data_IF_159402275238
#
_entry.id   IF_159402275238
#
_cell.length_a   1.000
_cell.length_b   1.000
_cell.length_c   1.000
_cell.angle_alpha   90.00
_cell.angle_beta   90.00
_cell.angle_gamma   90.00
#
_symmetry.space_group_name_H-M   'P 1'
#
loop_
_entity.id
_entity.type
_entity.pdbx_description
1 polymer ?
#
# COMPACT_ATOMS: atom_id res chain seq x y z
N UNK A 1 -3.54 8.87 12.71
CA UNK A 1 -2.84 7.99 11.20
C UNK A 1 -3.59 8.85 10.58
N UNK A 2 -3.54 9.34 8.61
CA UNK A 2 -4.28 9.96 7.88
C UNK A 2 -5.44 8.78 7.72
N UNK A 3 -6.37 9.28 7.14
CA UNK A 3 -7.57 8.69 7.32
C UNK A 3 -7.77 8.63 6.05
N UNK A 4 -8.41 7.06 5.85
CA UNK A 4 -8.67 6.52 4.03
C UNK A 4 -9.65 7.00 3.52
N UNK A 5 -9.59 8.13 2.41
CA UNK A 5 -10.45 8.06 1.90
C UNK A 5 -11.28 7.14 1.14
N UNK A 6 -12.84 6.42 1.37
CA UNK A 6 -13.39 5.46 0.89
C UNK A 6 -14.25 5.62 -0.22
N UNK A 7 -14.08 7.05 -0.50
CA UNK A 7 -14.96 7.09 -2.04
C UNK A 7 -13.56 6.91 -3.45
N UNK A 8 -12.43 6.66 -2.86
CA UNK A 8 -11.68 5.80 -4.14
C UNK A 8 -12.12 4.57 -3.93
N UNK A 9 -12.43 3.88 -5.29
CA UNK A 9 -12.77 2.51 -4.98
C UNK A 9 -11.61 1.73 -5.08
N UNK A 10 -11.60 0.54 -4.04
CA UNK A 10 -9.92 -0.52 -4.20
C UNK A 10 -10.64 -1.57 -5.58
N UNK A 11 -9.40 -1.70 -6.68
CA UNK A 11 -10.05 -2.89 -6.98
C UNK A 11 -10.34 -4.11 -6.82
N UNK A 12 -11.20 -4.72 -7.34
CA UNK A 12 -12.04 -5.85 -6.70
C UNK A 12 -11.14 -7.02 -7.23
N UNK A 13 -10.07 -7.31 -8.13
CA UNK A 13 -8.69 -7.76 -8.63
C UNK A 13 -7.93 -7.09 -8.74
N UNK A 14 -6.81 -7.45 -8.48
CA UNK A 14 -5.58 -6.31 -8.74
C UNK A 14 -5.23 -7.03 -9.60
N UNK A 15 -5.15 -6.22 -10.92
CA UNK A 15 -4.19 -6.63 -12.40
C UNK A 15 -2.57 -6.27 -11.77
N UNK A 16 -2.37 -6.22 -11.15
CA UNK A 16 -1.02 -6.06 -10.70
C UNK A 16 -0.68 -5.34 -9.10
N UNK A 17 0.51 -5.78 -8.37
CA UNK A 17 0.62 -5.50 -6.79
C UNK A 17 1.10 -4.10 -6.54
N UNK A 18 1.18 -3.33 -8.00
CA UNK A 18 1.77 -2.13 -8.21
C UNK A 18 0.66 -1.07 -8.44
N UNK A 19 -0.67 -1.76 -9.07
CA UNK A 19 -1.53 -0.77 -9.40
C UNK A 19 -1.94 -1.39 -7.55
N UNK A 20 -2.47 -2.24 -6.80
CA UNK A 20 -2.88 -1.64 -5.31
C UNK A 20 -2.55 -0.59 -4.59
N UNK A 21 -1.10 -0.86 -4.73
CA UNK A 21 0.21 0.09 -3.90
C UNK A 21 -0.42 1.57 -4.39
N UNK A 22 -1.19 2.37 -5.25
CA UNK A 22 -0.98 3.31 -6.31
C UNK A 22 -2.02 3.45 -5.65
N UNK A 23 -3.30 2.62 -5.50
CA UNK A 23 -4.50 2.53 -5.15
C UNK A 23 -4.36 3.20 -3.60
N UNK A 24 -3.55 2.41 -3.05
CA UNK A 24 -4.00 2.36 -1.44
C UNK A 24 -2.86 4.13 -1.10
N UNK A 25 -2.24 4.66 -1.64
CA UNK A 25 -1.16 5.10 -1.67
C UNK A 25 -1.97 6.47 -1.70
N UNK A 26 -3.50 6.56 -3.29
CA UNK A 26 -4.07 7.66 -3.42
C UNK A 26 -5.34 7.69 -2.34
N UNK A 27 -5.35 6.85 -1.93
CA UNK A 27 -6.55 6.70 -0.96
C UNK A 27 -5.87 6.91 0.52
N UNK A 28 -5.02 6.99 1.21
CA UNK A 28 -4.32 7.66 2.15
C UNK A 28 -3.41 9.02 1.97
N UNK A 29 -4.32 9.67 0.47
CA UNK A 29 -3.65 10.78 0.44
C UNK A 29 -2.01 11.11 0.35
N UNK A 30 -1.46 10.03 0.39
CA UNK A 30 0.21 10.19 0.36
C UNK A 30 0.36 10.51 -1.67
N UNK A 31 -0.60 10.09 -2.28
CA UNK A 31 -0.24 10.07 -3.93
C UNK A 31 -1.69 11.48 -4.16
N UNK A 32 -1.66 12.10 -4.96
CA UNK A 32 -1.93 12.94 -6.31
C UNK A 32 -2.53 11.91 -7.23
N UNK A 33 -4.05 11.43 -7.37
CA UNK A 33 -4.81 10.56 -8.40
C UNK A 33 -4.26 10.74 -9.54
N UNK A 34 -3.27 9.82 -10.14
CA UNK A 34 -2.55 9.26 -11.79
C UNK A 34 -1.52 10.01 -11.49
N UNK A 35 -0.53 9.78 -10.20
CA UNK A 35 0.15 9.87 -9.93
C UNK A 35 1.33 8.75 -9.74
N UNK A 36 2.76 8.53 -10.51
CA UNK A 36 3.15 6.96 -10.59
C UNK A 36 4.08 6.88 -9.03
N UNK A 37 3.61 5.83 -8.19
CA UNK A 37 5.13 5.28 -7.37
C UNK A 37 6.31 4.90 -8.14
N UNK A 38 7.10 5.42 -7.57
CA UNK A 38 8.87 5.25 -7.78
C UNK A 38 8.78 4.06 -7.91
N UNK A 39 9.57 2.83 -8.57
CA UNK A 39 10.03 1.81 -8.16
C UNK A 39 11.10 1.59 -6.86
N UNK A 40 11.64 2.63 -6.30
CA UNK A 40 11.83 2.71 -4.73
C UNK A 40 10.37 2.29 -4.08
N UNK A 41 9.09 2.77 -4.02
CA UNK A 41 8.28 3.18 -2.86
C UNK A 41 7.75 1.47 -3.22
N UNK A 42 7.88 1.22 -4.55
CA UNK A 42 7.17 -0.15 -4.85
C UNK A 42 7.59 -1.25 -3.66
N UNK A 43 9.05 -1.50 -4.15
CA UNK A 43 9.69 -2.25 -3.56
C UNK A 43 9.72 -2.07 -1.85
N UNK A 44 9.73 -0.90 -1.29
CA UNK A 44 9.31 -0.59 0.17
C UNK A 44 8.25 -1.32 0.47
N UNK A 45 6.88 -0.99 -0.26
CA UNK A 45 5.80 -1.49 0.15
C UNK A 45 5.47 -3.24 -0.03
N UNK A 46 6.14 -3.81 -1.18
CA UNK A 46 6.57 -5.04 -1.12
C UNK A 46 7.57 -5.94 0.36
N UNK A 47 8.25 -5.12 0.29
CA UNK A 47 9.21 -5.55 1.32
C UNK A 47 8.41 -5.72 2.78
N UNK A 48 7.55 -4.84 2.99
CA UNK A 48 6.57 -4.26 4.10
C UNK A 48 5.47 -5.64 3.85
N UNK A 49 5.03 -5.98 3.07
CA UNK A 49 3.95 -7.12 2.93
C UNK A 49 4.77 -8.26 3.16
N UNK A 50 5.74 -8.48 2.67
CA UNK A 50 6.76 -9.47 2.98
C UNK A 50 6.91 -9.88 4.66
N UNK A 51 7.37 -8.80 5.31
CA UNK A 51 7.70 -8.50 6.75
C UNK A 51 6.71 -8.64 7.45
N UNK A 52 5.46 -8.33 7.01
CA UNK A 52 3.98 -8.99 7.64
C UNK A 52 3.89 -10.30 7.30
N UNK A 53 3.93 -10.88 6.22
CA UNK A 53 3.74 -12.22 5.53
C UNK A 53 4.31 -12.86 6.73
N UNK A 54 5.94 -13.03 7.04
CA UNK A 54 6.38 -13.32 7.80
C UNK A 54 6.11 -13.35 9.26
N UNK A 55 5.20 -12.76 9.95
CA UNK A 55 5.36 -12.38 11.42
C UNK A 55 5.90 -11.50 12.11
N UNK A 56 7.12 -10.95 11.24
CA UNK A 56 8.18 -10.59 12.03
C UNK A 56 7.21 -8.63 12.26
N UNK A 57 6.61 -8.54 12.00
CA UNK A 57 6.02 -7.13 12.59
C UNK A 57 5.31 -7.50 13.89
N UNK A 58 4.41 -8.69 14.26
CA UNK A 58 4.14 -8.81 15.40
C UNK A 58 4.86 -9.24 16.48
N UNK A 59 6.19 -9.20 16.53
CA UNK A 59 6.99 -9.65 17.67
C UNK A 59 7.37 -8.45 18.86
N UNK A 60 6.32 -7.31 18.56
CA UNK A 60 6.94 -6.54 19.67
C UNK A 60 5.44 -5.98 20.56
N UNK A 61 3.95 -6.75 20.76
CA UNK A 61 3.60 -7.25 21.75
C UNK A 61 3.72 -8.29 22.85
N UNK A 62 5.23 -7.79 23.81
CA UNK A 62 5.06 -8.72 24.92
C UNK A 62 5.19 -8.09 25.74
#
# INVERSE_FOLDING_TARGET
MPEEDPTIPMPAAPASNRALFQTLAERVGLLVPGASLSHQQIAFAEGVVELVKNGRLNENEK
#
